data_IF_227444999337
#
_entry.id   IF_227444999337
#
_cell.length_a   1.000
_cell.length_b   1.000
_cell.length_c   1.000
_cell.angle_alpha   90.00
_cell.angle_beta   90.00
_cell.angle_gamma   90.00
#
_symmetry.space_group_name_H-M   'P 1'
#
loop_
_entity.id
_entity.type
_entity.pdbx_description
1 polymer ?
#
# COMPACT_ATOMS: atom_id res chain seq x y z
N UNK A 1 1.79 11.60 17.87
CA UNK A 1 1.60 10.22 17.21
C UNK A 1 2.20 10.48 15.53
N UNK A 2 2.40 8.97 15.16
CA UNK A 2 2.62 9.04 13.75
C UNK A 2 2.57 7.35 13.13
N UNK A 3 1.53 7.42 12.15
CA UNK A 3 1.34 6.21 11.28
C UNK A 3 2.60 6.15 10.67
N UNK A 4 3.43 4.98 10.73
CA UNK A 4 4.20 4.79 9.77
C UNK A 4 4.05 3.51 8.87
N UNK A 5 4.17 3.96 7.26
CA UNK A 5 3.96 2.93 6.05
C UNK A 5 5.14 3.05 5.32
N UNK A 6 5.23 1.59 5.35
CA UNK A 6 6.51 1.21 4.37
C UNK A 6 5.53 0.97 2.84
N UNK A 7 6.51 1.70 2.32
CA UNK A 7 6.65 1.80 0.51
C UNK A 7 7.74 0.63 -0.01
N UNK A 8 7.15 -0.62 -0.61
CA UNK A 8 8.17 -1.79 -1.05
C UNK A 8 8.57 -1.60 -2.37
N UNK A 9 9.97 -1.63 -2.96
CA UNK A 9 9.79 -2.06 -4.54
C UNK A 9 10.15 -3.69 -4.33
N UNK A 10 9.89 -4.52 -5.45
CA UNK A 10 10.72 -5.16 -5.86
C UNK A 10 10.72 -5.75 -7.39
N UNK A 11 11.03 -7.24 -7.32
CA UNK A 11 11.18 -7.52 -9.37
C UNK A 11 10.77 -8.23 -9.26
N UNK A 12 9.20 -9.13 -8.43
CA UNK A 12 8.65 -10.05 -9.19
C UNK A 12 7.39 -9.51 -10.24
N UNK A 13 6.91 -10.72 -10.68
CA UNK A 13 5.77 -10.50 -11.95
C UNK A 13 5.01 -9.43 -11.39
N UNK A 14 4.04 -9.30 -10.36
CA UNK A 14 3.43 -8.97 -9.96
C UNK A 14 3.47 -7.21 -9.62
N UNK A 15 4.96 -7.16 -9.01
CA UNK A 15 5.02 -5.51 -9.16
C UNK A 15 5.79 -4.83 -10.30
N UNK A 16 5.87 -5.87 -11.58
CA UNK A 16 5.97 -5.42 -13.01
C UNK A 16 4.80 -5.39 -13.35
N UNK A 17 3.74 -5.70 -13.28
CA UNK A 17 2.46 -5.36 -13.92
C UNK A 17 1.90 -4.37 -13.07
N UNK A 18 2.07 -3.90 -11.48
CA UNK A 18 1.98 -2.93 -11.30
C UNK A 18 2.23 -1.81 -11.52
N UNK A 19 3.87 -2.03 -11.71
CA UNK A 19 4.90 -0.61 -12.14
C UNK A 19 4.27 -0.14 -13.58
N UNK A 20 3.82 -1.21 -14.32
CA UNK A 20 3.18 -0.80 -15.38
C UNK A 20 1.67 0.48 -15.62
N UNK A 21 0.80 -0.45 -14.90
CA UNK A 21 -0.02 0.42 -14.61
C UNK A 21 0.14 1.84 -14.03
N UNK A 22 1.25 1.80 -13.04
CA UNK A 22 1.64 3.11 -11.79
C UNK A 22 2.45 4.14 -12.96
N UNK A 23 2.83 3.98 -14.31
CA UNK A 23 3.31 4.62 -15.16
C UNK A 23 4.82 4.64 -14.92
N UNK A 24 5.36 3.45 -14.24
CA UNK A 24 6.97 4.12 -13.98
C UNK A 24 7.03 4.05 -12.32
N UNK A 25 6.03 4.19 -11.56
CA UNK A 25 6.16 4.33 -9.90
C UNK A 25 7.02 3.56 -9.21
N UNK A 26 8.00 3.72 -8.62
CA UNK A 26 9.29 3.11 -7.93
C UNK A 26 8.61 1.80 -6.96
N UNK A 27 7.49 2.30 -6.00
CA UNK A 27 7.03 1.00 -5.43
C UNK A 27 5.74 0.38 -5.75
N UNK A 28 5.97 -0.76 -5.33
CA UNK A 28 4.37 -1.37 -5.80
C UNK A 28 3.40 -1.95 -4.63
N UNK A 29 4.06 -1.55 -3.64
CA UNK A 29 3.22 -2.93 -2.51
C UNK A 29 3.66 -1.02 -1.24
N UNK A 30 2.42 -1.37 -0.58
CA UNK A 30 2.27 -0.57 0.95
C UNK A 30 1.44 -1.03 1.82
N UNK A 31 2.69 -0.82 3.08
CA UNK A 31 1.55 -1.40 3.92
C UNK A 31 2.38 -0.58 5.13
N UNK A 32 1.36 -0.87 6.30
CA UNK A 32 1.37 0.16 7.63
C UNK A 32 2.56 -1.14 8.74
N UNK A 33 3.08 0.01 9.73
CA UNK A 33 4.19 -0.76 10.20
C UNK A 33 3.14 -0.12 12.21
N UNK A 34 2.82 -1.35 12.39
CA UNK A 34 2.24 -1.65 13.72
C UNK A 34 3.18 -0.67 14.73
N UNK A 35 2.19 -0.45 16.10
CA UNK A 35 3.06 -0.32 17.09
C UNK A 35 3.83 -1.76 17.75
N UNK A 36 3.73 -2.37 17.64
CA UNK A 36 4.16 -4.32 17.77
C UNK A 36 5.10 -4.94 16.94
N UNK A 37 5.31 -3.36 15.98
CA UNK A 37 6.69 -3.95 15.11
C UNK A 37 6.13 -4.41 13.62
N UNK A 38 5.03 -5.14 13.70
CA UNK A 38 4.18 -5.73 12.79
C UNK A 38 4.28 -4.99 11.57
N UNK A 39 4.35 -5.70 10.48
CA UNK A 39 3.84 -4.93 9.00
C UNK A 39 2.58 -5.67 9.05
N UNK A 40 1.17 -4.80 8.73
CA UNK A 40 -0.03 -5.25 8.40
C UNK A 40 -0.24 -4.49 6.66
N UNK A 41 -0.63 -5.07 5.87
CA UNK A 41 -1.16 -5.30 4.48
C UNK A 41 -1.73 -6.15 4.42
N UNK A 42 -2.55 -6.06 2.62
CA UNK A 42 -2.92 -7.09 1.75
C UNK A 42 -1.61 -7.33 1.13
N UNK A 43 -1.79 -8.61 0.85
CA UNK A 43 -0.87 -9.33 0.53
C UNK A 43 -1.33 -10.68 -0.18
N UNK A 44 -0.51 -11.01 -1.52
CA UNK A 44 -1.37 -11.66 -2.55
C UNK A 44 -1.50 -13.29 -2.40
N UNK A 45 -0.64 -13.69 -1.45
CA UNK A 45 -0.24 -14.43 -0.53
C UNK A 45 -0.60 -14.72 0.95
N UNK A 46 -2.30 -14.80 1.18
CA UNK A 46 -2.99 -15.19 2.56
C UNK A 46 -3.99 -13.38 2.31
N UNK A 47 -4.07 -12.73 1.80
CA UNK A 47 -4.85 -11.49 1.98
C UNK A 47 -4.52 -10.48 2.98
N UNK A 48 -5.20 -9.98 3.67
CA UNK A 48 -4.76 -9.38 4.54
C UNK A 48 -4.17 -9.67 6.03
N UNK A 49 -3.37 -9.49 6.31
CA UNK A 49 -2.52 -10.24 7.73
C UNK A 49 -1.49 -9.38 8.06
N UNK A 50 -1.18 -9.02 9.18
CA UNK A 50 0.21 -8.68 9.83
C UNK A 50 1.42 -9.98 9.97
N UNK A 51 2.59 -9.30 9.80
CA UNK A 51 3.64 -10.22 9.41
C UNK A 51 4.84 -9.61 10.11
N UNK A 52 5.76 -10.28 10.61
CA UNK A 52 6.66 -9.68 10.59
C UNK A 52 8.00 -8.74 10.30
N UNK A 53 8.14 -7.50 11.04
CA UNK A 53 8.96 -6.65 10.16
C UNK A 53 10.23 -7.16 9.14
N UNK A 54 11.08 -8.24 9.34
CA UNK A 54 11.72 -9.04 8.25
C UNK A 54 10.84 -10.41 7.70
N UNK A 55 10.17 -10.13 7.16
CA UNK A 55 9.54 -11.26 6.26
C UNK A 55 9.85 -11.20 5.12
N UNK A 56 9.94 -9.70 4.53
CA UNK A 56 10.58 -9.66 3.47
C UNK A 56 11.77 -9.37 3.23
N UNK A 57 12.67 -10.75 2.59
CA UNK A 57 14.05 -10.53 2.20
C UNK A 57 14.00 -10.13 0.40
N UNK A 58 13.69 -10.60 0.38
CA UNK A 58 13.37 -10.24 -1.41
C UNK A 58 13.22 -8.87 -2.35
N UNK A 59 12.73 -7.53 -0.65
CA UNK A 59 12.76 -6.51 -1.96
C UNK A 59 13.53 -5.44 -2.57
N UNK A 60 13.77 -4.91 -3.68
CA UNK A 60 14.65 -4.07 -3.74
C UNK A 60 15.12 -3.08 -2.84
N UNK A 61 14.18 -2.33 -2.81
CA UNK A 61 14.17 -1.08 -1.94
C UNK A 61 12.67 -0.86 -1.28
N UNK A 62 13.20 -0.36 0.19
CA UNK A 62 11.62 -0.09 1.23
C UNK A 62 11.82 1.45 1.68
N UNK A 63 10.86 2.32 1.30
CA UNK A 63 10.41 3.64 2.12
C UNK A 63 9.75 3.63 2.87
N UNK A 64 10.30 4.42 4.05
CA UNK A 64 9.37 4.81 5.27
C UNK A 64 8.80 5.86 5.67
N UNK A 65 7.14 6.06 5.58
CA UNK A 65 6.74 7.36 5.20
C UNK A 65 6.18 7.34 6.75
N UNK A 66 6.36 8.32 7.47
CA UNK A 66 5.91 9.33 9.05
C UNK A 66 4.51 10.22 8.57
N UNK A 67 3.41 9.60 9.03
CA UNK A 67 2.10 10.67 8.88
C UNK A 67 1.91 11.17 10.34
N UNK A 68 2.38 12.09 10.96
CA UNK A 68 1.90 12.96 11.90
C UNK A 68 0.27 12.67 11.96
N UNK A 69 -0.31 12.37 13.35
CA UNK A 69 -2.15 12.19 13.61
C UNK A 69 -2.19 12.47 14.81
N UNK A 70 -3.27 12.26 15.33
CA UNK A 70 -3.75 12.41 17.09
C UNK A 70 -3.74 10.92 17.13
N UNK A 71 -3.42 10.96 18.43
CA UNK A 71 -3.47 9.39 19.25
C UNK A 71 -5.05 8.82 18.94
N UNK A 72 -6.34 9.22 18.85
CA UNK A 72 -7.13 8.69 18.14
C UNK A 72 -7.50 8.43 17.40
N UNK A 73 -6.88 8.99 16.25
CA UNK A 73 -6.75 8.82 14.67
C UNK A 73 -5.74 7.72 14.68
N UNK A 74 -4.61 7.79 15.24
CA UNK A 74 -3.95 6.71 15.07
C UNK A 74 -4.36 5.59 15.61
N UNK A 75 -5.04 5.67 16.50
CA UNK A 75 -6.16 3.92 16.82
C UNK A 75 -7.53 3.70 16.49
N UNK A 76 -7.89 4.81 15.65
CA UNK A 76 -9.07 4.23 15.11
C UNK A 76 -8.20 4.08 13.06
N UNK A 77 -7.14 3.97 12.65
CA UNK A 77 -6.42 3.71 11.47
C UNK A 77 -6.12 2.26 12.28
N UNK A 78 -5.64 1.78 13.63
CA UNK A 78 -5.29 0.72 13.94
C UNK A 78 -6.59 -0.36 13.97
N UNK A 79 -7.25 0.10 14.28
CA UNK A 79 -8.74 -0.79 14.74
C UNK A 79 -9.10 -0.98 13.31
N UNK A 80 -9.53 0.08 12.05
CA UNK A 80 -9.54 -0.24 11.08
C UNK A 80 -9.19 -1.48 10.53
N UNK A 81 -7.66 -1.62 10.22
CA UNK A 81 -6.65 -2.38 9.53
C UNK A 81 -6.99 -3.74 10.82
N UNK A 82 -6.83 -4.03 11.59
CA UNK A 82 -7.13 -5.17 12.70
C UNK A 82 -8.07 -5.66 12.18
N UNK A 83 -9.31 -5.13 11.82
CA UNK A 83 -10.45 -5.53 11.75
C UNK A 83 -10.56 -5.92 10.01
N UNK A 84 -10.20 -5.51 8.96
CA UNK A 84 -9.91 -6.04 7.91
C UNK A 84 -8.90 -7.77 7.98
N UNK A 85 -8.26 -8.19 9.12
CA UNK A 85 -7.23 -9.22 8.93
C UNK A 85 -7.96 -10.45 8.40
N UNK A 86 -7.71 -11.67 7.58
CA UNK A 86 -7.81 -12.56 7.28
C UNK A 86 -9.10 -12.38 6.06
N UNK A 87 -8.96 -10.68 5.56
CA UNK A 87 -10.28 -10.95 4.14
C UNK A 87 -9.12 -11.09 3.01
N UNK A 88 -9.77 -11.52 2.10
CA UNK A 88 -8.74 -11.79 0.92
C UNK A 88 -8.35 -11.07 0.02
N UNK A 89 -7.20 -11.15 -0.67
CA UNK A 89 -6.55 -10.16 -1.78
C UNK A 89 -7.20 -10.27 -3.05
N UNK A 90 -7.85 -8.87 -3.67
CA UNK A 90 -8.27 -8.63 -4.89
C UNK A 90 -7.40 -8.60 -5.58
N UNK A 91 -7.31 -10.09 -6.15
CA UNK A 91 -6.67 -10.34 -7.99
C UNK A 91 -7.63 -9.67 -8.70
N UNK A 92 -8.93 -9.68 -8.54
CA UNK A 92 -9.46 -9.18 -9.53
C UNK A 92 -9.26 -7.42 -10.35
N UNK A 93 -9.37 -6.62 -8.48
CA UNK A 93 -8.86 -5.29 -9.13
C UNK A 93 -7.64 -4.69 -9.95
N UNK A 94 -6.59 -5.82 -9.68
CA UNK A 94 -5.50 -5.80 -9.96
C UNK A 94 -5.53 -5.96 -11.23
N UNK A 95 -6.12 -7.16 -12.23
CA UNK A 95 -6.61 -6.90 -13.40
C UNK A 95 -7.28 -6.31 -14.31
N UNK A 96 -8.39 -5.54 -13.29
CA UNK A 96 -9.16 -4.33 -13.95
C UNK A 96 -8.67 -2.99 -14.31
N UNK A 97 -7.39 -2.82 -13.20
CA UNK A 97 -6.32 -1.88 -12.85
C UNK A 97 -5.75 -1.65 -14.32
N UNK A 98 -5.27 -2.69 -14.58
CA UNK A 98 -4.16 -3.28 -15.88
C UNK A 98 -5.27 -3.03 -17.38
N UNK A 99 -6.30 -3.38 -17.12
CA UNK A 99 -7.30 -3.32 -18.33
C UNK A 99 -7.84 -1.97 -18.53
N UNK A 100 -7.97 -1.14 -17.66
CA UNK A 100 -8.78 0.44 -17.21
C UNK A 100 -7.33 1.35 -18.04
N UNK A 101 -5.81 0.63 -17.85
CA UNK A 101 -4.81 1.68 -18.41
C UNK A 101 -4.94 1.18 -19.86
N UNK A 102 -5.18 0.49 -20.18
CA UNK A 102 -4.89 0.02 -21.60
C UNK A 102 -6.50 0.57 -22.71
N UNK A 103 -7.79 0.45 -21.71
CA UNK A 103 -8.82 0.70 -22.62
C UNK A 103 -9.16 2.04 -22.13
N UNK A 104 -8.37 2.96 -21.28
CA UNK A 104 -8.89 3.85 -20.60
C UNK A 104 -10.06 4.33 -19.81
N UNK A 105 -11.03 3.24 -19.70
CA UNK A 105 -12.31 3.17 -19.19
C UNK A 105 -12.10 3.16 -18.03
N UNK A 106 -13.23 3.98 -17.01
CA UNK A 106 -12.79 3.60 -15.28
C UNK A 106 -13.84 2.25 -15.08
N UNK A 107 -13.27 0.97 -14.39
CA UNK A 107 -13.78 -0.28 -13.87
C UNK A 107 -15.04 -0.08 -13.39
N UNK A 108 -15.82 -0.92 -13.41
CA UNK A 108 -17.08 -0.76 -12.65
C UNK A 108 -16.97 -2.09 -11.60
N UNK A 109 -17.14 -1.59 -10.58
CA UNK A 109 -16.61 -2.24 -9.57
C UNK A 109 -18.00 -2.69 -8.83
N UNK A 110 -17.90 -4.09 -8.30
CA UNK A 110 -18.44 -4.80 -7.04
C UNK A 110 -18.36 -4.28 -6.01
N UNK A 111 -18.94 -4.21 -5.05
CA UNK A 111 -18.66 -4.47 -3.66
C UNK A 111 -17.89 -5.64 -3.36
N UNK A 112 -16.95 -5.30 -3.39
CA UNK A 112 -15.96 -6.78 -2.97
C UNK A 112 -15.47 -6.46 -1.28
N UNK A 113 -15.59 -7.57 -0.60
CA UNK A 113 -14.77 -8.11 0.78
C UNK A 113 -13.34 -8.18 0.53
N UNK A 114 -12.76 -7.96 -0.42
CA UNK A 114 -11.54 -8.27 -0.47
C UNK A 114 -10.56 -6.85 -0.72
N UNK A 115 -9.45 -6.76 -0.52
CA UNK A 115 -8.42 -5.61 -0.61
C UNK A 115 -7.48 -5.75 -1.36
N UNK A 116 -6.75 -4.78 -1.92
CA UNK A 116 -5.37 -4.60 -2.70
C UNK A 116 -4.88 -3.75 -1.17
N UNK A 117 -3.24 -4.00 -1.62
CA UNK A 117 -2.67 -2.99 -0.29
C UNK A 117 -3.05 -1.41 -0.11
N UNK A 118 -2.57 -1.05 -0.61
CA UNK A 118 -3.00 0.52 -1.13
C UNK A 118 -4.33 1.00 -1.24
N UNK A 119 -5.61 0.18 -1.53
CA UNK A 119 -7.33 0.71 -1.28
C UNK A 119 -7.41 0.23 0.71
N UNK A 120 -6.46 -0.89 0.72
CA UNK A 120 -6.64 -1.30 2.28
C UNK A 120 -5.78 0.20 3.09
N UNK A 121 -4.71 0.38 3.12
CA UNK A 121 -4.21 2.15 3.50
C UNK A 121 -4.88 2.90 3.14
N UNK A 122 -5.50 3.71 2.23
CA UNK A 122 -6.52 4.85 2.00
C UNK A 122 -7.86 4.54 2.83
N UNK A 123 -8.10 3.55 2.77
CA UNK A 123 -9.44 3.34 3.54
C UNK A 123 -9.07 3.27 4.98
N UNK A 124 -8.06 2.89 5.23
CA UNK A 124 -7.67 3.08 6.65
C UNK A 124 -7.69 4.15 7.29
N UNK A 125 -7.14 5.17 6.02
CA UNK A 125 -6.29 6.83 6.07
C UNK A 125 -7.63 7.12 6.51
N UNK A 126 -9.22 7.03 5.54
CA UNK A 126 -10.17 8.25 5.62
C UNK A 126 -11.02 7.40 6.89
N UNK A 127 -10.75 6.36 7.29
CA UNK A 127 -11.34 6.00 8.71
C UNK A 127 -10.98 6.76 9.77
N UNK A 128 -10.01 7.01 9.53
CA UNK A 128 -8.87 7.89 10.64
C UNK A 128 -8.88 9.42 10.76
N UNK A 129 -10.03 9.51 9.53
CA UNK A 129 -10.11 11.37 9.12
C UNK A 129 -8.59 11.84 9.25
N UNK A 130 -7.49 11.06 8.98
CA UNK A 130 -5.65 11.56 8.29
C UNK A 130 -5.61 12.64 7.05
N UNK A 131 -6.75 11.26 5.92
CA UNK A 131 -6.88 12.57 5.08
C UNK A 131 -8.53 12.53 4.50
N UNK A 132 -8.93 13.42 4.04
CA UNK A 132 -10.42 13.79 3.71
C UNK A 132 -10.60 13.41 2.25
N UNK A 133 -9.51 13.26 1.06
CA UNK A 133 -10.73 12.70 0.21
C UNK A 133 -9.45 11.32 -0.34
N UNK A 134 -9.89 10.67 -0.95
CA UNK A 134 -9.38 9.86 -2.19
C UNK A 134 -8.71 10.05 -3.18
N UNK A 135 -7.59 10.19 -3.93
CA UNK A 135 -7.07 10.64 -5.15
C UNK A 135 -8.12 10.00 -6.09
N UNK A 136 -8.60 8.93 -5.76
CA UNK A 136 -9.33 8.01 -6.71
C UNK A 136 -10.33 7.17 -6.17
N UNK A 137 -11.44 6.24 -6.67
CA UNK A 137 -12.28 5.37 -5.78
C UNK A 137 -11.04 4.89 -4.79
N UNK A 138 -11.41 4.63 -3.47
CA UNK A 138 -10.40 4.23 -2.60
C UNK A 138 -9.98 2.50 -2.95
N UNK A 139 -11.02 1.81 -3.67
CA UNK A 139 -10.59 0.57 -4.29
C UNK A 139 -9.54 0.46 -5.59
N UNK A 140 -9.39 1.47 -6.36
CA UNK A 140 -8.58 1.91 -7.00
C UNK A 140 -7.07 2.66 -6.63
N UNK A 141 -7.42 3.15 -5.35
CA UNK A 141 -6.04 3.81 -4.87
C UNK A 141 -4.74 3.05 -5.15
N UNK A 142 -3.96 3.43 -6.00
CA UNK A 142 -2.76 2.79 -6.11
C UNK A 142 -1.59 3.05 -5.20
N UNK A 143 -0.62 2.52 -5.05
CA UNK A 143 1.26 3.19 -3.74
C UNK A 143 1.30 4.32 -4.08
N UNK A 144 1.09 5.08 -5.35
CA UNK A 144 1.42 6.37 -5.64
C UNK A 144 0.48 7.48 -5.11
N UNK A 145 -0.95 6.87 -5.21
CA UNK A 145 -2.06 7.63 -4.49
C UNK A 145 -2.20 7.85 -2.68
N UNK A 146 -1.29 6.69 -2.81
CA UNK A 146 -1.16 7.05 -0.86
C UNK A 146 -0.66 7.74 -0.99
N UNK A 147 0.88 7.91 -1.47
CA UNK A 147 2.03 8.63 -1.31
C UNK A 147 1.73 10.23 -1.55
N UNK A 148 1.06 10.26 -2.68
CA UNK A 148 0.20 11.74 -2.90
C UNK A 148 -0.66 12.26 -1.77
N UNK A 149 -1.83 11.23 -1.70
CA UNK A 149 -2.43 11.52 -0.55
C UNK A 149 -1.77 12.14 0.53
N UNK A 150 -0.62 11.43 1.42
CA UNK A 150 0.01 11.75 2.51
C UNK A 150 1.08 12.72 2.31
N UNK A 151 1.52 13.15 0.96
CA UNK A 151 2.64 14.22 0.54
C UNK A 151 2.44 15.26 1.54
N UNK A 152 1.95 15.80 1.26
CA UNK A 152 1.44 16.95 2.33
C UNK A 152 1.45 17.04 3.95
N UNK A 153 1.31 15.81 4.26
CA UNK A 153 1.54 15.74 5.91
C UNK A 153 2.46 14.75 6.24
N UNK A 154 3.48 14.74 5.66
CA UNK A 154 4.68 13.47 5.85
C UNK A 154 5.71 14.00 6.46
N UNK A 155 6.72 13.10 7.11
CA UNK A 155 7.97 13.25 6.81
C UNK A 155 8.45 12.11 6.18
N UNK A 156 9.08 12.22 5.23
CA UNK A 156 9.58 10.99 4.07
C UNK A 156 10.56 10.98 4.62
N UNK A 157 11.00 9.99 4.93
CA UNK A 157 12.36 9.12 5.45
C UNK A 157 13.72 8.72 3.94
N UNK A 158 14.73 8.84 3.92
CA UNK A 158 15.51 8.30 2.99
C UNK A 158 15.43 6.66 2.30
N UNK A 159 15.27 6.61 0.89
CA UNK A 159 14.55 5.35 0.40
C UNK A 159 16.12 4.15 0.86
N UNK A 160 15.52 3.03 1.23
CA UNK A 160 16.81 2.13 1.47
C UNK A 160 16.85 1.13 0.73
N UNK A 161 18.00 0.69 0.16
CA UNK A 161 18.37 -0.41 -0.87
C UNK A 161 18.78 -1.43 -0.39
N UNK A 162 18.60 -2.31 -0.88
CA UNK A 162 18.45 -3.60 0.05
C UNK A 162 20.25 -4.19 -0.35
N UNK A 163 21.17 -4.19 0.37
CA UNK A 163 22.50 -4.83 0.40
C UNK A 163 22.63 -6.14 -0.26
N UNK A 164 21.56 -7.08 -0.34
CA UNK A 164 21.45 -8.21 -0.87
C UNK A 164 21.23 -8.52 -2.41
N UNK A 165 20.76 -7.60 -3.11
CA UNK A 165 20.13 -7.29 -4.24
C UNK A 165 21.21 -6.23 -5.16
N UNK A 166 21.85 -6.93 -6.09
CA UNK A 166 22.23 -6.48 -6.92
C UNK A 166 21.82 -5.86 -7.82
N UNK A 167 21.39 -4.65 -8.49
CA UNK A 167 21.06 -4.20 -9.14
C UNK A 167 21.57 -3.74 -10.71
N UNK A 168 21.39 -4.58 -11.31
CA UNK A 168 21.69 -5.18 -12.96
C UNK A 168 21.26 -3.78 -13.10
N UNK A 169 22.42 -2.85 -14.07
CA UNK A 169 22.14 -1.95 -14.30
C UNK A 169 22.30 -2.48 -15.72
N UNK A 170 20.82 -1.82 -16.33
CA UNK A 170 20.63 -2.14 -17.99
C UNK A 170 21.12 -0.73 -18.58
#
# INVERSE_FOLDING_TARGET
MMITLRFVSSTDLMARIIRGAELGFAYQHVEAKMPDGTLLGAHLDGGVQARAADYDTAYVADLYVSVPCSADQEAAFETFLRAQVGKPYDVVAIAEMADGVVTGEAPSWPDSPSWICSALITAGLLTAEIIKAAPATVRLATPRDVLVACSALTIIGEPKQNPGVSTIRS
#
